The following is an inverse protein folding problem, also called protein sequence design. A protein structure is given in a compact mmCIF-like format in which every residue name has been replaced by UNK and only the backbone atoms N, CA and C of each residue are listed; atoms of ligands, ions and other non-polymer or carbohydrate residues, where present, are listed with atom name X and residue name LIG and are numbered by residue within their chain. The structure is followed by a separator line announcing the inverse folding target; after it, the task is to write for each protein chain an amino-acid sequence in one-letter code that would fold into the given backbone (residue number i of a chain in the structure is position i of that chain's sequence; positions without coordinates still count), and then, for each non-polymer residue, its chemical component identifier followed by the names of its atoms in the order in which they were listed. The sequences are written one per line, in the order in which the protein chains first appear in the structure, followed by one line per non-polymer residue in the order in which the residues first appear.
data_IF_158178667733
#
_entry.id   IF_158178667733
#
_cell.length_a   1.000
_cell.length_b   1.000
_cell.length_c   1.000
_cell.angle_alpha   90.00
_cell.angle_beta   90.00
_cell.angle_gamma   90.00
#
_symmetry.space_group_name_H-M   'P 1'
#
loop_
_entity.id
_entity.type
_entity.pdbx_description
1 polymer ?
#
# COMPACT_ATOMS: atom_id res chain seq x y z
N UNK A 1 14.60 -83.01 19.47
CA UNK A 1 15.53 -81.75 19.81
C UNK A 1 14.75 -80.64 19.98
N UNK A 2 14.49 -79.87 20.93
CA UNK A 2 13.34 -78.98 21.15
C UNK A 2 14.09 -77.43 21.14
N UNK A 3 14.83 -76.74 20.50
CA UNK A 3 15.16 -75.20 20.26
C UNK A 3 14.12 -73.98 21.12
N UNK A 4 14.53 -73.81 22.08
CA UNK A 4 14.37 -73.08 23.21
C UNK A 4 15.28 -71.44 22.70
N UNK A 5 14.07 -70.43 21.95
CA UNK A 5 14.74 -69.43 21.65
C UNK A 5 14.99 -68.42 22.86
N UNK A 6 15.80 -67.85 23.57
CA UNK A 6 15.57 -66.67 24.25
C UNK A 6 15.00 -65.32 23.82
N UNK A 7 13.54 -64.81 24.17
CA UNK A 7 13.04 -64.29 24.33
C UNK A 7 13.98 -62.51 24.58
N UNK A 8 14.48 -62.06 23.77
CA UNK A 8 15.39 -60.36 24.48
C UNK A 8 14.24 -59.50 24.63
N UNK A 9 14.08 -59.58 25.64
CA UNK A 9 12.92 -58.06 25.98
C UNK A 9 13.93 -56.35 25.74
N UNK A 10 13.59 -56.35 24.96
CA UNK A 10 14.25 -55.23 25.07
C UNK A 10 13.06 -53.72 25.45
N UNK A 11 13.67 -53.45 26.56
CA UNK A 11 13.30 -52.06 27.06
C UNK A 11 13.78 -51.10 26.52
N UNK A 12 12.79 -50.34 25.76
CA UNK A 12 13.08 -49.11 25.18
C UNK A 12 12.66 -48.16 26.26
N UNK A 13 14.40 -47.51 26.76
CA UNK A 13 14.48 -46.35 27.65
C UNK A 13 13.69 -45.18 26.59
N UNK A 14 12.21 -44.87 27.31
CA UNK A 14 11.79 -43.46 26.46
C UNK A 14 12.60 -42.06 26.72
N UNK A 15 13.69 -41.73 26.06
CA UNK A 15 14.30 -40.43 26.72
C UNK A 15 12.98 -38.99 26.02
N UNK A 16 12.72 -38.43 27.18
CA UNK A 16 11.81 -37.08 26.88
C UNK A 16 12.89 -36.08 26.91
N UNK A 17 13.23 -35.44 25.39
CA UNK A 17 13.88 -34.62 24.95
C UNK A 17 13.41 -32.85 25.81
N UNK A 18 13.89 -32.85 26.62
CA UNK A 18 14.25 -31.76 27.26
C UNK A 18 14.40 -30.29 26.25
N UNK A 19 13.30 -30.29 25.72
CA UNK A 19 12.89 -28.85 24.04
C UNK A 19 13.26 -27.39 24.87
N UNK A 20 14.61 -27.41 25.33
CA UNK A 20 14.41 -25.58 25.40
C UNK A 20 14.38 -24.75 24.73
N UNK A 21 12.88 -24.49 24.85
CA UNK A 21 11.91 -23.28 24.23
C UNK A 21 12.69 -21.82 25.17
N UNK A 22 13.59 -21.19 24.67
CA UNK A 22 13.94 -20.03 24.99
C UNK A 22 12.89 -18.80 24.18
N UNK A 23 12.19 -18.60 25.05
CA UNK A 23 11.40 -17.17 24.87
C UNK A 23 11.84 -16.10 24.37
N UNK A 24 12.20 -15.92 22.79
CA UNK A 24 12.89 -14.47 22.49
C UNK A 24 11.97 -13.29 22.30
N UNK A 25 10.78 -13.34 23.86
CA UNK A 25 9.90 -12.16 23.67
C UNK A 25 10.13 -11.37 24.75
N UNK A 26 11.43 -11.66 25.77
CA UNK A 26 11.72 -10.50 26.58
C UNK A 26 13.06 -9.28 26.09
N UNK A 27 13.57 -10.30 24.88
CA UNK A 27 14.88 -9.07 24.50
C UNK A 27 14.76 -7.73 23.60
N UNK A 28 13.21 -8.25 22.67
CA UNK A 28 13.10 -6.97 21.71
C UNK A 28 12.66 -5.67 22.22
N UNK A 29 13.00 -4.72 22.01
CA UNK A 29 13.04 -3.55 22.64
C UNK A 29 11.61 -3.21 21.86
N UNK A 30 10.47 -2.58 22.26
CA UNK A 30 9.15 -2.51 21.51
C UNK A 30 9.57 -1.65 20.46
N UNK A 31 9.35 -1.32 19.14
CA UNK A 31 9.23 -0.25 18.10
C UNK A 31 8.79 0.91 18.88
N UNK A 32 9.32 2.19 18.49
CA UNK A 32 8.74 3.27 18.66
C UNK A 32 7.15 3.64 18.09
N UNK A 33 6.40 4.46 18.35
CA UNK A 33 5.15 4.75 17.67
C UNK A 33 5.87 5.69 16.79
N UNK A 34 5.34 5.23 15.02
CA UNK A 34 5.67 6.59 14.30
C UNK A 34 4.82 7.42 14.07
N UNK A 35 4.99 9.14 13.78
CA UNK A 35 4.39 10.11 13.78
C UNK A 35 3.59 10.39 12.53
N UNK A 36 2.31 10.76 12.52
CA UNK A 36 1.40 10.94 11.91
C UNK A 36 1.80 11.69 10.65
N UNK A 37 0.88 11.24 9.61
CA UNK A 37 1.74 11.98 8.48
C UNK A 37 0.74 13.17 7.65
N UNK A 38 1.16 14.09 7.18
CA UNK A 38 -0.28 15.02 6.43
C UNK A 38 -1.45 14.54 5.64
N UNK A 39 -0.49 13.56 5.25
CA UNK A 39 -2.07 12.72 4.06
C UNK A 39 -2.81 11.83 5.10
N UNK A 40 -2.12 11.50 6.26
CA UNK A 40 -2.85 10.19 7.00
C UNK A 40 -3.03 11.01 8.79
N UNK A 41 -3.62 12.25 9.09
CA UNK A 41 -3.31 12.79 10.30
C UNK A 41 -3.63 11.81 11.61
N UNK A 42 -5.00 10.66 11.18
CA UNK A 42 -5.66 9.77 12.21
C UNK A 42 -5.65 8.50 12.06
N UNK A 43 -5.93 7.40 13.24
CA UNK A 43 -6.37 6.33 12.99
C UNK A 43 -7.72 5.92 12.16
N UNK A 44 -8.25 6.58 11.87
CA UNK A 44 -9.61 6.23 11.14
C UNK A 44 -9.13 6.71 9.63
N UNK A 45 -8.64 7.77 9.50
CA UNK A 45 -8.04 7.82 8.04
C UNK A 45 -7.32 6.77 7.82
N UNK A 46 -6.18 5.79 8.18
CA UNK A 46 -4.98 4.74 8.06
C UNK A 46 -5.88 3.66 7.88
N UNK A 47 -7.14 3.43 8.88
CA UNK A 47 -7.91 2.19 8.67
C UNK A 47 -8.75 1.87 7.34
N UNK A 48 -9.13 3.47 6.67
CA UNK A 48 -10.14 3.61 5.57
C UNK A 48 -9.32 3.43 4.61
N UNK A 49 -7.68 4.15 4.48
CA UNK A 49 -7.05 4.12 3.60
C UNK A 49 -6.68 2.73 3.23
N UNK A 50 -5.87 1.74 3.97
CA UNK A 50 -5.87 0.23 3.86
C UNK A 50 -7.08 -0.23 3.34
N UNK A 51 -8.52 -0.12 3.49
CA UNK A 51 -9.48 -0.79 3.02
C UNK A 51 -9.74 -2.25 3.74
N UNK A 52 -10.26 -2.20 3.06
CA UNK A 52 -10.70 -4.23 3.77
C UNK A 52 -12.11 -3.93 4.73
N UNK A 53 -12.83 -2.93 4.55
CA UNK A 53 -13.67 -3.07 5.90
C UNK A 53 -13.12 -2.92 7.05
N UNK A 54 -11.52 -2.13 7.26
CA UNK A 54 -11.06 -1.84 8.54
C UNK A 54 -11.97 -0.81 9.14
N UNK A 55 -12.50 -0.06 8.32
CA UNK A 55 -13.49 1.38 8.97
C UNK A 55 -13.95 1.22 9.73
N UNK A 56 -14.79 0.13 9.67
CA UNK A 56 -15.55 -0.71 11.19
C UNK A 56 -15.54 -0.75 11.94
N UNK A 57 -14.07 -1.25 12.23
CA UNK A 57 -13.50 -1.17 13.52
C UNK A 57 -12.82 0.03 14.21
N UNK A 58 -13.23 1.47 13.71
CA UNK A 58 -12.13 2.64 14.22
C UNK A 58 -12.76 2.70 15.37
N UNK A 59 -13.62 2.98 16.26
CA UNK A 59 -14.22 3.17 16.94
C UNK A 59 -14.04 1.68 18.49
N UNK A 60 -13.21 1.10 17.53
CA UNK A 60 -13.03 -0.16 18.73
C UNK A 60 -11.27 0.13 19.47
N UNK A 61 -10.35 1.26 18.28
CA UNK A 61 -9.22 1.46 18.42
C UNK A 61 -9.26 3.23 18.35
N UNK A 62 -9.03 3.53 19.61
CA UNK A 62 -9.25 5.28 19.74
C UNK A 62 -8.47 6.13 19.69
N UNK A 63 -7.56 5.69 19.68
CA UNK A 63 -5.70 6.58 19.35
C UNK A 63 -5.04 5.92 18.36
N UNK A 64 -4.11 6.59 18.00
CA UNK A 64 -2.92 6.79 17.10
C UNK A 64 -1.76 5.75 17.66
N UNK A 65 -1.72 5.91 19.10
CA UNK A 65 -0.88 5.22 20.02
C UNK A 65 -1.45 3.60 19.74
N UNK A 66 -2.86 3.89 20.39
CA UNK A 66 -3.66 1.91 20.33
C UNK A 66 -3.23 1.50 19.02
N UNK A 67 -3.45 2.08 18.47
CA UNK A 67 -3.36 1.35 16.55
C UNK A 67 -2.15 0.54 16.63
N UNK A 68 -0.67 1.30 17.01
CA UNK A 68 0.46 0.82 16.79
C UNK A 68 1.21 0.16 18.01
N UNK A 69 0.17 0.50 19.04
CA UNK A 69 0.76 -0.45 20.54
C UNK A 69 -0.21 -1.94 20.50
N UNK A 70 -1.17 -1.89 20.05
CA UNK A 70 -2.00 -3.07 20.39
C UNK A 70 -1.81 -4.59 19.86
N UNK A 71 -1.41 -5.61 20.39
CA UNK A 71 -1.20 -6.62 19.91
C UNK A 71 -2.41 -7.59 19.39
N UNK A 72 -2.11 -8.92 18.85
CA UNK A 72 -2.93 -9.41 17.77
C UNK A 72 -4.15 -10.19 19.04
N UNK A 73 -3.55 -10.54 19.80
CA UNK A 73 -4.90 -11.41 21.03
C UNK A 73 -5.26 -10.29 21.71
N UNK A 74 -4.78 -9.10 21.74
CA UNK A 74 -5.30 -7.37 22.53
C UNK A 74 -6.82 -6.93 21.39
N UNK A 75 -6.56 -7.28 20.20
CA UNK A 75 -7.07 -6.78 18.50
C UNK A 75 -8.69 -7.67 18.58
N UNK A 76 -8.21 -9.11 19.14
CA UNK A 76 -9.17 -10.04 18.63
C UNK A 76 -10.41 -10.05 19.89
N UNK A 77 -9.90 -9.68 21.57
CA UNK A 77 -10.95 -9.59 22.10
C UNK A 77 -11.08 -8.05 22.03
N UNK A 78 -11.24 -6.94 21.78
CA UNK A 78 -11.73 -6.05 21.19
C UNK A 78 -12.36 -6.27 19.84
N UNK A 79 -12.40 -7.38 19.25
CA UNK A 79 -13.52 -8.24 18.08
C UNK A 79 -13.39 -7.68 17.41
N UNK A 80 -11.66 -7.46 16.54
CA UNK A 80 -11.17 -7.44 15.46
C UNK A 80 -10.95 -8.43 14.84
N UNK A 81 -12.20 -9.09 14.01
CA UNK A 81 -12.41 -10.23 13.67
C UNK A 81 -12.66 -9.93 11.75
N UNK A 82 -12.35 -10.66 11.24
CA UNK A 82 -11.73 -11.91 10.91
C UNK A 82 -10.20 -12.43 10.92
N UNK A 83 -9.62 -12.99 11.80
CA UNK A 83 -8.68 -13.14 12.00
C UNK A 83 -7.56 -12.88 10.61
N UNK A 84 -7.82 -13.03 9.72
CA UNK A 84 -7.41 -12.57 8.62
C UNK A 84 -7.28 -11.10 8.39
N UNK A 85 -8.11 -10.14 8.59
CA UNK A 85 -8.26 -8.50 8.50
C UNK A 85 -7.33 -7.80 9.53
N UNK A 86 -7.32 -9.10 11.26
CA UNK A 86 -6.60 -8.49 12.11
C UNK A 86 -4.91 -8.67 11.56
N UNK A 87 -4.23 -9.82 11.18
CA UNK A 87 -3.26 -9.74 10.34
C UNK A 87 -2.41 -8.96 9.28
N UNK A 88 -3.63 -8.46 8.85
CA UNK A 88 -3.40 -7.45 7.23
C UNK A 88 -3.27 -6.27 8.30
N UNK A 89 -3.75 -5.85 9.18
CA UNK A 89 -3.99 -4.64 9.81
C UNK A 89 -2.18 -4.47 10.25
N UNK A 90 -1.77 -5.54 11.10
CA UNK A 90 -0.27 -5.77 11.35
C UNK A 90 0.86 -5.89 10.65
N UNK A 91 -0.01 -6.11 9.15
CA UNK A 91 1.70 -6.05 8.17
C UNK A 91 1.34 -4.61 7.74
N UNK A 92 0.38 -4.29 7.43
CA UNK A 92 0.51 -2.67 7.39
C UNK A 92 0.86 -1.50 8.33
N UNK A 93 0.84 -1.89 9.45
CA UNK A 93 1.27 -1.23 10.80
C UNK A 93 2.86 -1.42 10.83
N UNK A 94 3.61 -2.49 9.78
CA UNK A 94 4.68 -2.68 10.16
C UNK A 94 5.64 -1.82 8.80
N UNK A 95 4.50 -1.95 7.38
CA UNK A 95 5.38 -1.30 6.65
C UNK A 95 4.87 0.62 6.68
N UNK A 96 4.04 0.70 7.30
CA UNK A 96 3.93 2.05 7.82
C UNK A 96 5.57 2.89 8.69
N UNK A 97 5.79 1.91 9.71
CA UNK A 97 7.23 1.93 10.61
C UNK A 97 8.01 1.80 9.46
N UNK A 98 8.20 0.91 8.63
CA UNK A 98 9.27 0.63 7.92
C UNK A 98 9.22 2.32 6.87
N UNK A 99 8.22 3.30 6.87
CA UNK A 99 8.44 3.91 5.48
C UNK A 99 7.77 3.90 4.43
N UNK A 100 7.80 2.68 3.97
CA UNK A 100 6.49 1.75 3.21
C UNK A 100 5.54 2.67 3.34
N UNK A 101 4.79 3.98 2.05
CA UNK A 101 3.74 4.42 2.45
C UNK A 101 3.33 3.68 0.73
N UNK A 102 1.85 3.86 0.98
CA UNK A 102 1.02 3.73 -0.44
C UNK A 102 1.14 5.10 -1.48
N UNK A 103 0.38 5.33 -2.33
CA UNK A 103 0.17 6.47 -3.02
C UNK A 103 0.49 7.42 -2.07
N UNK A 104 0.30 8.83 -2.39
CA UNK A 104 -0.04 9.91 -1.61
C UNK A 104 0.77 9.89 -0.30
N UNK A 105 1.72 8.82 0.07
CA UNK A 105 2.21 8.83 1.43
C UNK A 105 3.52 10.18 1.61
N UNK A 106 3.89 10.26 0.91
CA UNK A 106 5.35 11.48 0.66
C UNK A 106 4.56 12.68 0.43
N UNK A 107 3.47 12.88 0.36
CA UNK A 107 2.23 14.38 -0.01
C UNK A 107 2.42 15.36 1.68
N UNK A 108 3.80 16.50 1.61
CA UNK A 108 3.78 17.20 2.63
C UNK A 108 2.55 18.20 2.66
N UNK A 109 2.08 18.58 1.60
CA UNK A 109 1.01 19.67 1.47
C UNK A 109 -0.39 18.82 1.14
N UNK A 110 -1.60 18.72 2.48
CA UNK A 110 -2.93 18.13 2.02
C UNK A 110 -3.67 19.18 2.80
N UNK A 111 -4.86 19.32 2.03
CA UNK A 111 -5.62 19.79 2.69
C UNK A 111 -7.17 18.91 2.58
N UNK A 112 -7.82 18.52 3.62
CA UNK A 112 -8.96 18.00 3.64
C UNK A 112 -9.12 16.84 3.16
N UNK A 113 -8.07 15.81 3.35
CA UNK A 113 -7.56 14.76 2.82
C UNK A 113 -7.40 14.64 1.23
N UNK A 114 -6.81 16.10 0.22
CA UNK A 114 -6.81 16.22 -0.53
C UNK A 114 -5.34 16.75 -1.02
N UNK A 115 -4.77 15.92 -1.53
CA UNK A 115 -3.28 16.26 -2.16
C UNK A 115 -3.35 16.68 -3.74
N UNK A 116 -3.26 18.24 -3.85
CA UNK A 116 -2.58 18.68 -5.11
C UNK A 116 -1.35 18.75 -5.64
N UNK A 117 -1.24 18.25 -6.77
CA UNK A 117 0.00 17.91 -7.58
C UNK A 117 0.08 18.75 -9.22
N UNK A 118 1.63 19.31 -9.43
CA UNK A 118 1.71 20.03 -10.39
C UNK A 118 2.92 19.49 -10.83
N UNK A 119 3.00 19.47 -12.22
CA UNK A 119 3.63 19.00 -13.18
C UNK A 119 4.87 20.16 -12.95
N UNK A 120 6.33 19.92 -12.52
CA UNK A 120 7.19 21.01 -12.97
C UNK A 120 8.34 20.70 -13.25
N UNK A 121 9.41 21.42 -14.07
CA UNK A 121 10.11 21.54 -15.21
C UNK A 121 11.40 21.87 -14.15
N UNK A 122 12.85 20.89 -13.86
CA UNK A 122 13.68 21.27 -13.50
C UNK A 122 15.21 20.52 -14.66
N UNK A 123 15.77 21.54 -14.10
CA UNK A 123 17.01 21.02 -14.77
C UNK A 123 17.44 19.43 -14.38
N UNK A 124 18.66 18.92 -15.41
CA UNK A 124 18.82 17.62 -14.75
C UNK A 124 20.22 17.76 -14.36
N UNK A 125 20.60 17.45 -13.36
CA UNK A 125 21.88 17.61 -12.32
C UNK A 125 22.86 16.84 -13.05
N UNK A 126 24.10 17.12 -13.94
CA UNK A 126 24.76 16.09 -14.06
C UNK A 126 25.21 14.99 -13.45
N UNK A 127 25.68 14.24 -13.60
CA UNK A 127 25.75 12.47 -13.10
C UNK A 127 27.46 12.53 -13.44
N UNK A 128 27.55 12.44 -11.56
CA UNK A 128 28.98 12.12 -11.28
C UNK A 128 29.73 10.87 -12.10
N UNK A 129 28.75 9.95 -11.65
CA UNK A 129 29.25 8.74 -13.02
C UNK A 129 29.63 8.59 -14.58
N UNK A 130 29.21 9.69 -15.03
CA UNK A 130 29.08 9.85 -16.49
C UNK A 130 30.38 11.02 -16.66
N UNK A 131 30.92 11.25 -15.70
CA UNK A 131 32.28 12.81 -16.04
C UNK A 131 31.43 13.82 -15.45
N UNK A 132 30.48 13.88 -14.74
CA UNK A 132 29.80 15.18 -14.63
C UNK A 132 29.08 15.52 -15.88
N UNK A 133 29.13 14.80 -17.03
CA UNK A 133 27.73 15.30 -18.21
C UNK A 133 26.23 15.01 -18.09
N UNK A 134 25.58 15.33 -18.84
CA UNK A 134 24.19 15.40 -19.23
C UNK A 134 24.39 14.08 -20.02
N UNK A 135 23.18 13.20 -19.24
CA UNK A 135 23.19 11.88 -20.19
C UNK A 135 22.93 12.09 -21.67
N UNK A 136 23.15 11.73 -22.65
CA UNK A 136 22.80 12.01 -24.22
C UNK A 136 21.25 12.19 -24.86
N UNK A 137 20.90 11.06 -23.83
CA UNK A 137 18.88 11.48 -23.61
C UNK A 137 18.37 12.33 -23.17
N UNK A 138 19.16 12.85 -21.80
CA UNK A 138 18.97 14.51 -21.39
C UNK A 138 19.12 15.51 -22.03
N UNK A 139 19.95 15.37 -22.94
CA UNK A 139 20.50 16.88 -23.90
C UNK A 139 19.72 17.11 -25.14
N UNK A 140 19.27 15.69 -25.72
CA UNK A 140 18.38 15.64 -26.97
C UNK A 140 16.67 16.50 -26.74
N UNK A 141 16.85 17.21 -27.40
CA UNK A 141 14.92 17.91 -27.55
C UNK A 141 14.53 16.74 -28.15
N UNK A 142 13.24 16.86 -27.93
CA UNK A 142 12.14 15.76 -27.93
C UNK A 142 10.32 16.78 -28.51
N UNK A 143 10.22 16.25 -29.22
CA UNK A 143 8.32 17.04 -29.34
C UNK A 143 8.11 17.52 -28.17
N UNK A 144 7.94 16.44 -26.83
CA UNK A 144 7.72 16.75 -25.72
C UNK A 144 8.21 17.40 -24.55
N UNK A 145 9.58 17.37 -24.37
CA UNK A 145 10.46 17.73 -23.67
C UNK A 145 12.03 18.20 -24.64
N UNK A 146 12.33 19.60 -23.32
CA UNK A 146 13.31 20.50 -23.44
C UNK A 146 14.55 19.76 -22.99
N UNK A 147 15.82 20.59 -23.87
CA UNK A 147 16.83 19.49 -24.06
C UNK A 147 17.55 20.30 -22.71
N UNK A 148 18.14 19.30 -21.92
CA UNK A 148 18.79 19.12 -20.10
C UNK A 148 17.69 19.40 -19.31
N UNK A 149 16.32 19.11 -19.19
CA UNK A 149 15.13 19.28 -18.50
C UNK A 149 14.65 17.83 -18.13
N UNK A 150 14.09 17.58 -16.83
CA UNK A 150 13.05 16.56 -16.53
C UNK A 150 12.07 17.37 -16.16
N UNK A 151 10.84 16.69 -16.40
CA UNK A 151 9.67 16.82 -15.91
C UNK A 151 9.23 15.96 -14.85
N UNK A 152 8.81 16.20 -13.53
CA UNK A 152 8.40 15.34 -12.62
C UNK A 152 6.93 15.98 -11.89
N UNK A 153 6.23 15.19 -10.66
CA UNK A 153 5.09 15.69 -10.18
C UNK A 153 5.57 15.99 -8.78
N UNK A 154 5.02 17.38 -8.33
CA UNK A 154 5.35 18.05 -6.93
C UNK A 154 4.11 18.05 -6.09
N UNK A 155 4.25 17.84 -5.36
CA UNK A 155 3.15 18.20 -4.27
C UNK A 155 3.28 19.98 -4.10
N UNK A 156 1.52 20.41 -4.20
CA UNK A 156 1.43 21.96 -4.09
C UNK A 156 0.76 22.16 -3.09
N UNK A 157 0.21 22.78 -2.76
CA UNK A 157 -0.56 23.41 -1.27
C UNK A 157 -1.90 23.98 -2.32
N UNK A 158 -2.93 23.25 -1.96
CA UNK A 158 -3.95 23.71 -2.58
C UNK A 158 -3.93 25.32 -2.72
N UNK A 159 -4.50 25.29 -3.90
CA UNK A 159 -5.23 27.17 -4.23
C UNK A 159 -3.64 28.04 -5.36
N UNK A 160 -2.24 27.34 -4.49
CA UNK A 160 -0.89 27.77 -5.31
C UNK A 160 -1.21 27.66 -6.50
N UNK A 161 -0.55 28.91 -7.16
CA UNK A 161 -0.54 28.89 -8.69
C UNK A 161 1.28 28.30 -8.93
N UNK A 162 2.11 28.46 -7.87
CA UNK A 162 3.53 27.62 -7.78
C UNK A 162 3.75 26.66 -6.83
N UNK A 163 4.81 25.74 -6.60
CA UNK A 163 5.53 25.36 -5.89
C UNK A 163 5.93 26.70 -4.97
N UNK A 164 5.97 25.75 -3.77
CA UNK A 164 6.65 26.56 -2.39
C UNK A 164 8.52 26.14 -2.49
N UNK A 165 9.00 26.43 -3.73
CA UNK A 165 10.78 25.75 -3.34
C UNK A 165 11.26 25.91 -4.66
N UNK A 166 12.55 26.01 -4.66
CA UNK A 166 13.18 25.81 -6.21
C UNK A 166 13.33 24.71 -5.99
N UNK A 167 12.91 24.48 -7.84
CA UNK A 167 12.33 22.73 -8.69
C UNK A 167 13.36 21.92 -8.78
N UNK A 168 14.62 22.14 -8.00
CA UNK A 168 15.82 20.84 -7.80
C UNK A 168 15.66 20.21 -6.35
N UNK A 169 14.99 20.89 -5.32
CA UNK A 169 15.23 20.69 -3.81
C UNK A 169 13.42 19.31 -3.57
N UNK A 170 12.57 20.10 -4.43
CA UNK A 170 11.49 19.95 -4.04
C UNK A 170 11.34 17.99 -4.21
N UNK A 171 10.62 17.45 -3.29
CA UNK A 171 10.42 15.76 -3.02
C UNK A 171 9.70 15.59 -4.52
N UNK A 172 10.10 14.56 -5.07
CA UNK A 172 9.23 14.15 -6.27
C UNK A 172 7.96 13.19 -5.98
N UNK A 173 6.90 13.17 -5.54
CA UNK A 173 5.80 12.03 -5.26
C UNK A 173 5.96 10.94 -5.77
N UNK A 174 6.12 9.46 -5.10
CA UNK A 174 6.20 8.52 -5.92
C UNK A 174 4.83 7.95 -6.55
N UNK A 175 5.23 6.91 -7.42
CA UNK A 175 4.19 6.26 -7.90
C UNK A 175 3.31 6.72 -8.97
N UNK A 176 4.20 8.39 -9.02
CA UNK A 176 2.96 9.56 -10.25
C UNK A 176 4.09 9.57 -11.27
N UNK A 177 3.79 9.68 -12.56
CA UNK A 177 4.47 9.82 -13.72
C UNK A 177 4.01 10.52 -15.04
N UNK A 178 4.72 11.48 -15.40
CA UNK A 178 4.18 12.40 -16.68
C UNK A 178 4.56 11.57 -17.48
N UNK A 179 3.41 11.51 -18.44
CA UNK A 179 3.38 11.17 -19.94
C UNK A 179 3.23 12.15 -20.95
N UNK A 180 3.62 12.11 -21.97
CA UNK A 180 4.04 13.22 -23.48
C UNK A 180 4.37 14.60 -22.33
N UNK A 181 3.56 15.42 -23.43
CA UNK A 181 3.85 16.75 -22.55
C UNK A 181 3.77 17.05 -21.12
N UNK A 182 2.66 16.97 -21.00
CA UNK A 182 2.35 17.48 -19.60
C UNK A 182 0.95 16.60 -18.66
N UNK A 183 0.42 15.51 -19.33
CA UNK A 183 -0.63 14.39 -18.55
C UNK A 183 -0.01 13.79 -17.67
N UNK A 184 -0.12 14.18 -16.50
CA UNK A 184 0.08 13.49 -15.08
C UNK A 184 -0.88 11.80 -15.29
N UNK A 185 -0.34 10.64 -15.26
CA UNK A 185 -0.84 9.38 -14.70
C UNK A 185 -0.52 8.98 -13.73
N UNK A 186 -1.29 8.28 -12.95
CA UNK A 186 -0.75 7.42 -11.45
C UNK A 186 -2.43 6.94 -11.46
N UNK A 187 -2.28 5.65 -10.49
CA UNK A 187 -3.55 5.21 -9.57
C UNK A 187 -3.89 6.58 -8.83
N UNK A 188 -5.37 6.44 -8.81
CA UNK A 188 -6.05 7.02 -8.00
C UNK A 188 -5.78 8.49 -8.32
N UNK A 189 -4.81 8.97 -9.17
CA UNK A 189 -4.53 10.44 -9.78
C UNK A 189 -5.89 11.09 -10.61
N UNK A 190 -6.43 12.38 -10.12
CA UNK A 190 -7.51 12.79 -10.46
C UNK A 190 -7.10 14.16 -11.51
N UNK A 191 -6.91 14.20 -12.69
CA UNK A 191 -6.57 15.19 -13.73
C UNK A 191 -7.82 16.71 -13.43
N UNK A 192 -7.16 18.08 -13.17
CA UNK A 192 -8.10 19.04 -12.81
C UNK A 192 -8.58 19.61 -14.12
N UNK A 193 -9.68 19.42 -14.58
CA UNK A 193 -10.25 19.54 -16.08
C UNK A 193 -9.61 21.44 -16.36
N UNK A 194 -9.60 22.37 -15.48
CA UNK A 194 -9.59 23.76 -15.83
C UNK A 194 -8.11 23.98 -16.21
N UNK A 195 -6.88 22.81 -16.03
CA UNK A 195 -5.50 23.37 -16.05
C UNK A 195 -5.06 22.57 -16.87
N UNK A 196 -5.79 21.99 -18.63
CA UNK A 196 -5.23 21.00 -19.15
C UNK A 196 -4.00 19.89 -18.83
N UNK A 197 -4.30 19.32 -17.64
CA UNK A 197 -3.81 17.96 -17.68
C UNK A 197 -2.37 18.84 -16.64
N UNK A 198 -1.99 19.63 -16.51
CA UNK A 198 -0.31 20.11 -15.96
C UNK A 198 -1.14 19.81 -14.45
N UNK A 199 -2.11 19.86 -13.93
CA UNK A 199 -2.36 19.56 -12.53
C UNK A 199 -3.59 18.70 -12.00
N UNK A 200 -3.09 17.63 -10.94
CA UNK A 200 -3.89 16.44 -10.36
C UNK A 200 -4.51 16.68 -9.38
N UNK A 201 -5.18 15.67 -8.70
CA UNK A 201 -5.27 16.02 -6.88
C UNK A 201 -5.40 14.11 -6.97
N UNK A 202 -4.87 13.98 -5.53
CA UNK A 202 -5.18 12.51 -4.72
C UNK A 202 -5.99 12.63 -3.64
N UNK A 203 -7.43 12.31 -4.01
CA UNK A 203 -8.05 12.62 -2.67
C UNK A 203 -7.98 11.04 -1.67
N UNK A 204 -8.15 11.23 -0.45
CA UNK A 204 -8.58 10.17 0.46
C UNK A 204 -9.32 9.43 0.11
N UNK A 205 -9.49 8.06 -0.57
CA UNK A 205 -10.58 7.16 -0.62
C UNK A 205 -10.25 6.05 0.16
N UNK A 206 -11.52 5.48 0.39
CA UNK A 206 -11.44 3.86 0.83
C UNK A 206 -10.45 2.82 -0.17
N UNK A 207 -9.61 1.98 0.81
CA UNK A 207 -8.80 1.46 -0.09
C UNK A 207 -7.61 1.70 -1.23
N UNK A 208 -7.22 3.13 -0.74
CA UNK A 208 -6.09 4.30 -1.70
C UNK A 208 -5.12 2.85 -1.65
N UNK A 209 -4.48 2.04 -0.15
CA UNK A 209 -3.40 1.60 0.03
C UNK A 209 -3.75 0.18 0.00
N UNK A 210 -5.22 -0.55 -0.39
CA UNK A 210 -5.37 -1.94 -0.06
C UNK A 210 -4.29 -2.81 -1.45
N UNK A 211 -4.11 -3.99 -1.01
CA UNK A 211 -4.08 -5.23 -1.57
C UNK A 211 -4.92 -5.74 -2.09
N UNK A 212 -5.66 -5.51 -2.85
CA UNK A 212 -6.84 -5.90 -3.56
C UNK A 212 -6.97 -7.80 -3.52
N UNK A 213 -7.66 -8.25 -2.80
CA UNK A 213 -7.86 -9.75 -2.95
C UNK A 213 -8.37 -10.29 -4.44
N UNK A 214 -8.19 -10.93 -4.79
CA UNK A 214 -8.47 -12.13 -6.12
C UNK A 214 -9.92 -12.17 -5.54
N UNK A 215 -10.51 -12.11 -6.99
CA UNK A 215 -12.13 -12.79 -6.63
C UNK A 215 -12.65 -13.50 -7.81
N UNK A 216 -13.06 -14.87 -8.05
CA UNK A 216 -13.67 -15.43 -8.46
C UNK A 216 -14.80 -14.80 -10.03
N UNK A 217 -14.12 -14.60 -11.12
CA UNK A 217 -15.29 -14.32 -11.97
C UNK A 217 -15.91 -15.10 -12.78
N UNK A 218 -17.47 -15.12 -12.51
CA UNK A 218 -18.24 -15.93 -13.40
C UNK A 218 -17.90 -17.63 -12.56
N UNK A 219 -17.74 -17.31 -11.07
CA UNK A 219 -17.79 -18.07 -10.54
C UNK A 219 -16.34 -19.44 -10.44
N UNK A 220 -15.76 -18.86 -11.70
CA UNK A 220 -14.01 -19.40 -11.68
C UNK A 220 -13.97 -20.15 -12.50
N UNK A 221 -12.90 -20.42 -13.32
CA UNK A 221 -12.66 -21.41 -14.78
C UNK A 221 -13.51 -22.86 -14.46
N UNK A 222 -13.82 -23.32 -13.63
CA UNK A 222 -14.92 -24.93 -13.65
C UNK A 222 -16.06 -24.59 -13.70
N UNK A 223 -16.73 -23.58 -13.30
CA UNK A 223 -18.18 -23.30 -12.88
C UNK A 223 -18.83 -22.15 -13.85
N UNK A 224 -17.48 -21.21 -14.94
CA UNK A 224 -18.30 -20.47 -15.91
C UNK A 224 -18.74 -20.87 -16.70
N UNK A 225 -19.23 -21.70 -17.35
CA UNK A 225 -19.86 -21.92 -18.35
C UNK A 225 -21.42 -22.22 -17.94
N UNK A 226 -21.32 -23.05 -16.43
CA UNK A 226 -22.73 -23.27 -15.88
C UNK A 226 -23.02 -22.02 -15.06
N UNK A 227 -22.56 -21.44 -14.60
CA UNK A 227 -23.08 -20.12 -14.05
C UNK A 227 -23.61 -18.93 -15.25
N UNK A 228 -23.12 -18.85 -16.24
CA UNK A 228 -23.44 -18.21 -17.16
C UNK A 228 -24.19 -18.79 -18.27
N UNK A 229 -24.50 -20.25 -18.11
CA UNK A 229 -25.97 -20.92 -18.59
C UNK A 229 -27.15 -20.78 -18.08
N UNK A 230 -27.24 -20.84 -16.45
CA UNK A 230 -28.26 -20.35 -15.30
C UNK A 230 -28.30 -19.26 -15.72
N UNK A 231 -27.75 -18.12 -15.84
CA UNK A 231 -28.07 -16.81 -16.20
C UNK A 231 -28.64 -16.43 -17.17
N UNK A 232 -28.13 -17.05 -18.29
CA UNK A 232 -29.27 -17.02 -19.56
C UNK A 232 -30.46 -17.76 -19.64
N UNK A 233 -30.37 -18.71 -18.77
CA UNK A 233 -31.47 -19.50 -18.96
C UNK A 233 -32.97 -18.56 -17.76
N UNK A 234 -32.35 -17.95 -16.71
CA UNK A 234 -32.75 -16.90 -16.16
C UNK A 234 -33.23 -15.63 -16.57
N UNK A 235 -32.14 -15.29 -17.20
CA UNK A 235 -32.96 -13.79 -18.07
C UNK A 235 -33.98 -14.08 -19.21
N UNK A 236 -33.71 -15.50 -20.07
CA UNK A 236 -35.13 -16.01 -20.96
C UNK A 236 -36.15 -16.05 -20.10
N UNK A 237 -36.57 -16.54 -18.85
CA UNK A 237 -37.73 -16.62 -18.34
C UNK A 237 -38.13 -15.38 -18.05
N UNK A 238 -37.30 -14.70 -17.08
CA UNK A 238 -37.72 -13.00 -17.08
C UNK A 238 -38.54 -11.91 -18.51
N UNK A 239 -37.60 -12.47 -19.39
CA UNK A 239 -38.38 -11.74 -20.90
C UNK A 239 -39.29 -12.38 -21.49
N UNK A 240 -39.77 -13.46 -21.28
CA UNK A 240 -40.85 -14.72 -21.53
C UNK A 240 -41.92 -14.42 -20.97
N UNK A 241 -42.12 -14.01 -19.25
CA UNK A 241 -42.94 -13.42 -18.35
C UNK A 241 -43.52 -11.96 -18.58
#
# INVERSE_FOLDING_TARGET
MILRRPLLNATTAVSITKTCVRNLQHSIPMRPVPSPIPFIPDHTTFLTAIGRGLSAHATKIPSWEALFTLTSPQLKELGVEPARSRRYLLHWREKFRNGEYGIGGDCQHVADGVAELQVVQAPVAPNPALGNTISPRSAAATATRDPGTRKFVVNVPVGAEKPLGAPETLPRVQGVIVKGAKTIKGSFVEPVKSNNGVRARIRLQEGIWEERRGHKVDGGERRKAEVRAKRRAAENKEKAR
#
